data_IF_530561538577
#
_entry.id   IF_530561538577
#
_cell.length_a   1.000
_cell.length_b   1.000
_cell.length_c   1.000
_cell.angle_alpha   90.00
_cell.angle_beta   90.00
_cell.angle_gamma   90.00
#
_symmetry.space_group_name_H-M   'P 1'
#
loop_
_entity.id
_entity.type
_entity.pdbx_description
1 polymer ?
#
# COMPACT_ATOMS: atom_id res chain seq x y z
N UNK A 1 7.87 15.79 4.57
CA UNK A 1 6.75 16.41 4.92
C UNK A 1 6.63 15.38 5.69
N UNK A 2 6.36 15.46 7.07
CA UNK A 2 6.13 14.84 8.53
C UNK A 2 4.57 14.33 7.99
N UNK A 3 4.25 13.21 7.95
CA UNK A 3 3.43 12.80 6.83
C UNK A 3 2.09 12.56 7.55
N UNK A 4 0.94 12.98 7.35
CA UNK A 4 -0.42 13.00 8.16
C UNK A 4 -0.76 11.93 8.57
N UNK A 5 -0.23 10.79 7.60
CA UNK A 5 -0.20 9.55 7.66
C UNK A 5 0.03 9.13 9.30
N UNK A 6 1.45 9.48 9.59
CA UNK A 6 2.07 9.32 10.93
C UNK A 6 0.73 9.37 12.21
N UNK A 7 0.70 10.95 12.39
CA UNK A 7 -0.63 11.38 13.21
C UNK A 7 -2.18 10.77 12.75
N UNK A 8 -2.02 10.20 11.93
CA UNK A 8 -3.71 9.23 12.09
C UNK A 8 -3.67 8.02 13.29
N UNK A 9 -5.04 7.83 13.48
CA UNK A 9 -5.23 7.13 14.62
C UNK A 9 -5.20 5.69 14.02
N UNK A 10 -5.02 4.76 14.74
CA UNK A 10 -4.74 3.42 14.33
C UNK A 10 -5.65 2.86 13.71
N UNK A 11 -7.09 2.84 13.92
CA UNK A 11 -8.22 2.41 12.75
C UNK A 11 -8.37 3.37 11.90
N UNK A 12 -7.41 4.41 11.19
CA UNK A 12 -7.64 5.12 10.38
C UNK A 12 -6.48 4.51 9.77
N UNK A 13 -5.18 3.88 9.92
CA UNK A 13 -4.12 3.64 9.60
C UNK A 13 -4.38 1.77 8.90
N UNK A 14 -5.52 1.50 9.79
CA UNK A 14 -5.79 0.08 8.89
C UNK A 14 -6.64 0.33 8.40
N UNK A 15 -7.53 1.00 8.55
CA UNK A 15 -8.41 1.04 6.97
C UNK A 15 -8.00 1.70 5.73
N UNK A 16 -7.09 2.72 6.52
CA UNK A 16 -5.83 2.77 4.41
C UNK A 16 -5.08 1.72 4.45
N UNK A 17 -4.86 0.97 4.84
CA UNK A 17 -3.95 -0.47 4.98
C UNK A 17 -4.76 -1.11 4.51
N UNK A 18 -6.41 -1.31 4.56
CA UNK A 18 -7.47 -2.24 3.63
C UNK A 18 -7.49 -1.85 2.38
N UNK A 19 -7.95 -0.32 2.55
CA UNK A 19 -8.30 0.24 1.04
C UNK A 19 -7.17 -0.06 0.10
N UNK A 20 -6.23 -0.15 0.11
CA UNK A 20 -4.59 0.14 -0.29
C UNK A 20 -4.74 -1.16 -0.88
N UNK A 21 -4.75 -2.27 0.11
CA UNK A 21 -4.43 -3.67 -0.10
C UNK A 21 -5.20 -4.53 -1.32
N UNK A 22 -6.65 -3.35 -1.67
CA UNK A 22 -7.78 -3.64 -2.17
C UNK A 22 -7.73 -3.04 -3.67
N UNK A 23 -6.72 -1.96 -3.81
CA UNK A 23 -6.35 -0.99 -4.86
C UNK A 23 -5.09 -2.11 -5.88
N UNK A 24 -4.40 -2.48 -4.96
CA UNK A 24 -3.23 -3.49 -5.61
C UNK A 24 -3.41 -4.74 -5.57
N UNK A 25 -4.55 -5.10 -5.56
CA UNK A 25 -5.30 -6.54 -5.87
C UNK A 25 -5.51 -6.10 -7.00
N UNK A 26 -6.38 -5.07 -7.37
CA UNK A 26 -7.22 -4.68 -8.43
C UNK A 26 -6.22 -4.58 -9.61
N UNK A 27 -5.24 -3.65 -9.54
CA UNK A 27 -4.33 -3.51 -10.66
C UNK A 27 -3.39 -4.92 -10.98
N UNK A 28 -3.46 -6.23 -10.17
CA UNK A 28 -2.86 -6.99 -10.04
C UNK A 28 -3.95 -7.91 -11.08
N UNK A 29 -5.35 -7.80 -11.08
CA UNK A 29 -5.98 -8.57 -11.78
C UNK A 29 -5.95 -7.84 -13.37
N UNK A 30 -5.18 -6.68 -13.69
CA UNK A 30 -5.04 -6.38 -14.91
C UNK A 30 -3.67 -6.60 -15.28
N UNK A 31 -2.77 -7.64 -14.08
CA UNK A 31 -1.19 -7.35 -14.33
C UNK A 31 -0.60 -6.26 -14.33
N UNK A 32 -0.44 -5.18 -13.72
CA UNK A 32 -0.11 -4.04 -13.50
C UNK A 32 0.36 -4.07 -11.92
N UNK A 33 1.52 -3.20 -11.87
CA UNK A 33 2.24 -3.20 -10.77
C UNK A 33 2.81 -1.87 -10.73
N UNK A 34 2.04 -0.61 -9.85
CA UNK A 34 3.04 0.67 -9.78
C UNK A 34 3.76 0.40 -8.32
N UNK A 35 4.93 0.66 -9.17
CA UNK A 35 6.13 0.92 -8.27
C UNK A 35 6.59 1.96 -7.61
N UNK A 36 6.12 2.83 -7.27
CA UNK A 36 5.84 4.01 -6.70
C UNK A 36 4.71 4.18 -5.85
N UNK A 37 4.72 3.33 -5.08
CA UNK A 37 3.49 3.19 -3.84
C UNK A 37 4.42 3.63 -3.08
N UNK A 38 4.58 4.66 -2.55
CA UNK A 38 4.49 5.75 -1.56
C UNK A 38 3.34 6.65 -1.22
N UNK A 39 3.79 7.17 0.38
CA UNK A 39 2.15 8.06 0.93
C UNK A 39 2.03 9.22 0.51
N UNK A 40 2.91 9.44 -0.75
CA UNK A 40 3.31 10.88 -1.89
C UNK A 40 1.84 10.47 -2.66
N UNK A 41 1.89 9.39 -2.97
CA UNK A 41 1.13 8.86 -4.25
C UNK A 41 -0.64 8.28 -3.46
N UNK A 42 -0.65 9.10 -2.51
CA UNK A 42 -1.64 8.15 -1.42
C UNK A 42 -2.94 10.02 -1.24
N UNK A 43 -3.79 9.73 -1.61
CA UNK A 43 -5.24 10.63 -1.67
C UNK A 43 -6.03 10.00 -0.29
N UNK A 44 -5.96 10.83 0.96
CA UNK A 44 -7.15 10.75 1.87
C UNK A 44 -7.93 11.63 2.24
N UNK A 45 -9.66 11.17 1.79
CA UNK A 45 -10.52 12.12 2.60
C UNK A 45 -10.65 11.81 3.80
N UNK A 46 -10.75 11.78 5.02
CA UNK A 46 -11.44 11.79 6.19
C UNK A 46 -12.44 11.65 6.39
N UNK A 47 -13.58 12.84 5.59
CA UNK A 47 -14.73 13.11 6.06
C UNK A 47 -15.39 11.79 5.53
N UNK A 48 -15.50 11.04 4.54
CA UNK A 48 -15.77 10.07 3.60
C UNK A 48 -15.02 8.67 3.81
N UNK A 49 -13.88 8.33 4.21
CA UNK A 49 -13.19 7.66 4.29
C UNK A 49 -12.46 6.81 3.17
N UNK A 50 -12.36 8.05 1.82
CA UNK A 50 -12.25 7.38 0.56
C UNK A 50 -10.49 7.47 0.35
N UNK A 51 -10.46 6.84 -0.36
CA UNK A 51 -8.47 6.43 -0.33
C UNK A 51 -8.35 6.39 -1.75
N UNK A 52 -7.28 6.68 -2.67
CA UNK A 52 -7.27 6.68 -3.91
C UNK A 52 -5.71 6.83 -4.06
N UNK A 53 -5.09 5.48 -4.55
CA UNK A 53 -3.90 5.62 -5.27
C UNK A 53 -3.90 6.53 -6.06
N UNK A 54 -2.46 7.79 -6.41
CA UNK A 54 -2.38 8.28 -7.51
C UNK A 54 -0.90 8.40 -8.33
N UNK A 55 -0.17 8.95 -8.90
CA UNK A 55 1.08 8.63 -9.12
C UNK A 55 1.33 7.30 -9.82
N UNK A 56 1.39 7.29 -10.77
CA UNK A 56 1.35 5.43 -12.29
C UNK A 56 2.14 5.72 -12.90
N UNK A 57 3.27 7.01 -13.05
CA UNK A 57 4.33 7.52 -13.77
C UNK A 57 4.80 6.09 -13.97
N UNK A 58 5.41 5.53 -12.88
CA UNK A 58 6.33 4.18 -12.74
C UNK A 58 5.32 2.97 -12.85
N UNK A 59 4.86 2.21 -14.01
CA UNK A 59 4.39 0.91 -13.62
C UNK A 59 5.00 0.36 -14.58
N UNK A 60 4.96 -1.01 -13.79
CA UNK A 60 5.61 -2.22 -14.85
C UNK A 60 4.70 -3.60 -15.26
N UNK A 61 4.26 -4.37 -16.22
CA UNK A 61 3.51 -5.02 -16.56
C UNK A 61 3.83 -6.79 -15.94
N UNK A 62 3.12 -7.09 -15.67
CA UNK A 62 3.60 -8.74 -14.69
C UNK A 62 3.21 -9.48 -15.76
N UNK A 63 4.35 -10.60 -16.31
CA UNK A 63 4.01 -11.73 -16.50
C UNK A 63 3.23 -12.54 -16.41
N UNK A 64 2.34 -13.77 -16.46
CA UNK A 64 1.35 -14.53 -15.98
C UNK A 64 2.30 -15.56 -14.98
N UNK A 65 2.12 -15.77 -13.84
CA UNK A 65 2.51 -16.38 -12.54
C UNK A 65 3.87 -15.81 -12.48
N UNK A 66 4.01 -14.68 -12.31
CA UNK A 66 5.10 -14.16 -11.93
C UNK A 66 4.80 -14.00 -10.37
N UNK A 67 5.24 -14.34 -8.90
CA UNK A 67 5.27 -14.08 -7.76
C UNK A 67 5.58 -12.36 -7.06
N UNK A 68 4.33 -12.14 -7.01
CA UNK A 68 5.25 -10.71 -6.14
C UNK A 68 4.88 -10.31 -5.13
N UNK A 69 5.44 -10.79 -3.91
CA UNK A 69 5.17 -10.72 -2.61
C UNK A 69 3.96 -8.94 -2.21
N UNK A 70 2.76 -9.53 -2.05
CA UNK A 70 1.95 -8.04 -1.82
C UNK A 70 2.41 -7.31 -0.72
N UNK A 71 2.95 -8.23 1.06
CA UNK A 71 3.45 -7.34 1.78
C UNK A 71 4.63 -6.41 1.58
N UNK A 72 5.32 -6.84 0.57
CA UNK A 72 6.68 -5.96 1.13
C UNK A 72 6.12 -4.44 -0.12
N UNK A 73 5.11 -4.37 -0.69
CA UNK A 73 4.47 -3.45 -1.36
C UNK A 73 3.56 -2.40 -0.18
N UNK A 74 3.20 -3.25 0.71
CA UNK A 74 2.37 -2.20 1.54
C UNK A 74 3.17 -1.87 2.92
N UNK A 75 4.39 -2.77 2.70
CA UNK A 75 5.01 -2.29 4.15
C UNK A 75 6.09 -0.57 3.65
N UNK A 76 6.18 -0.67 2.27
CA UNK A 76 6.53 0.56 1.56
C UNK A 76 5.86 1.94 1.85
N UNK A 77 4.38 1.71 1.89
CA UNK A 77 3.57 2.88 2.17
C UNK A 77 3.30 2.76 3.85
N UNK A 78 3.30 1.64 4.62
CA UNK A 78 3.05 2.18 6.13
C UNK A 78 3.94 1.41 6.25
N UNK A 79 4.52 1.29 7.69
CA UNK A 79 5.28 0.67 8.76
C UNK A 79 4.68 -0.53 9.24
N UNK A 80 5.07 -1.48 9.38
CA UNK A 80 4.47 -2.94 9.92
C UNK A 80 4.09 -2.44 11.26
N UNK A 81 2.26 -3.19 11.66
CA UNK A 81 1.99 -2.69 12.78
C UNK A 81 2.72 -2.83 13.55
N UNK A 82 2.75 -2.33 15.12
CA UNK A 82 3.48 -2.67 16.21
C UNK A 82 3.78 -4.21 16.69
N UNK A 83 2.19 -5.06 16.86
CA UNK A 83 1.81 -6.19 17.39
C UNK A 83 2.35 -7.90 15.96
N UNK A 84 2.98 -6.91 14.85
CA UNK A 84 3.35 -8.10 13.66
C UNK A 84 4.49 -8.97 14.10
N UNK A 85 4.56 -10.15 14.19
CA UNK A 85 5.34 -10.98 14.89
C UNK A 85 6.43 -10.83 14.10
N UNK A 86 7.99 -10.44 14.58
CA UNK A 86 9.21 -10.19 14.13
C UNK A 86 9.56 -11.57 13.13
N UNK A 87 8.61 -12.63 12.33
CA UNK A 87 8.89 -13.78 11.92
C UNK A 87 9.17 -13.60 10.59
N UNK A 88 10.55 -13.66 9.96
CA UNK A 88 10.98 -13.94 8.64
C UNK A 88 11.86 -12.28 7.80
N UNK A 89 12.32 -11.87 8.37
CA UNK A 89 13.25 -11.18 8.03
C UNK A 89 14.83 -12.09 7.56
N UNK A 90 14.49 -13.25 7.01
CA UNK A 90 15.26 -14.11 6.68
C UNK A 90 15.39 -14.77 5.01
N UNK A 91 16.00 -14.84 4.73
CA UNK A 91 16.27 -14.64 2.92
C UNK A 91 17.55 -13.23 2.64
#
# INVERSE_FOLDING_TARGET
LIAIWDSLPNNEKAHCRSEMREAIAVLRSIRVVCLDKSQHNMMYDRATGLIMLIGFEVIRLIKPNSYIRDMLQLWSIFAPPPDWPNRHLGG
#
